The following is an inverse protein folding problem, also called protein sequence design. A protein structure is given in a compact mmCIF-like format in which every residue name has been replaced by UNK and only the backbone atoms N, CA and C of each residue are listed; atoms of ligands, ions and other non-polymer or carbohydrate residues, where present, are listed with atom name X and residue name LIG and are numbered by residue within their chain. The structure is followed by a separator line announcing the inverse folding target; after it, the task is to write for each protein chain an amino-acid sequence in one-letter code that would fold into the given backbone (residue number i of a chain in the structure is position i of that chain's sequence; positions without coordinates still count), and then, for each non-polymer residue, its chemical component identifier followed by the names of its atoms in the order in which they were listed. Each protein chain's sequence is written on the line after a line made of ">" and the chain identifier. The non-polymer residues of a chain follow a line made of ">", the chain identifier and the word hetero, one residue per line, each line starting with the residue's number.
data_IF_357354191045
#
_entry.id   IF_357354191045
#
_cell.length_a   1.000
_cell.length_b   1.000
_cell.length_c   1.000
_cell.angle_alpha   90.00
_cell.angle_beta   90.00
_cell.angle_gamma   90.00
#
_symmetry.space_group_name_H-M   'P 1'
#
loop_
_entity.id
_entity.type
_entity.pdbx_description
1 polymer ?
#
# COMPACT_ATOMS: atom_id res chain seq x y z
N UNK A 1 -21.57 -26.99 8.15
CA UNK A 1 -20.65 -26.87 8.45
C UNK A 1 -19.30 -26.81 7.29
N UNK A 2 -19.93 -27.51 6.07
CA UNK A 2 -18.88 -27.38 5.18
C UNK A 2 -18.57 -26.38 4.29
N UNK A 3 -19.94 -25.41 4.77
CA UNK A 3 -19.25 -24.13 4.13
C UNK A 3 -18.72 -23.59 4.55
N UNK A 4 -18.64 -22.92 5.87
CA UNK A 4 -17.79 -22.29 6.57
C UNK A 4 -16.83 -23.35 6.67
N UNK A 5 -16.56 -24.38 6.77
CA UNK A 5 -14.98 -24.75 6.76
C UNK A 5 -14.14 -24.67 5.36
N UNK A 6 -14.97 -24.37 3.87
CA UNK A 6 -14.14 -24.25 2.79
C UNK A 6 -14.27 -22.50 3.12
N UNK A 7 -14.55 -21.89 3.21
CA UNK A 7 -14.70 -20.23 4.12
C UNK A 7 -13.74 -20.14 4.39
N UNK A 8 -13.40 -20.75 5.44
CA UNK A 8 -12.19 -20.45 6.20
C UNK A 8 -10.78 -20.69 5.64
N UNK A 9 -11.06 -21.95 4.96
CA UNK A 9 -9.91 -22.29 4.10
C UNK A 9 -9.26 -21.28 3.19
N UNK A 10 -10.50 -20.68 2.36
CA UNK A 10 -10.28 -19.74 1.28
C UNK A 10 -9.86 -18.15 1.96
N UNK A 11 -10.32 -18.15 2.84
CA UNK A 11 -9.45 -16.94 4.04
C UNK A 11 -8.28 -17.31 4.00
N UNK A 12 -7.93 -18.20 4.43
CA UNK A 12 -6.81 -18.44 5.03
C UNK A 12 -5.47 -18.65 3.87
N UNK A 13 -5.87 -19.01 2.88
CA UNK A 13 -5.24 -19.30 1.15
C UNK A 13 -4.99 -18.18 1.07
N UNK A 14 -6.03 -17.11 1.47
CA UNK A 14 -5.97 -15.78 0.95
C UNK A 14 -4.76 -14.88 1.71
N UNK A 15 -5.04 -14.88 3.17
CA UNK A 15 -4.05 -14.64 3.95
C UNK A 15 -3.00 -14.65 3.80
N UNK A 16 -2.57 -16.47 3.55
CA UNK A 16 -1.16 -16.56 3.19
C UNK A 16 -0.83 -15.96 1.92
N UNK A 17 -1.59 -16.48 0.78
CA UNK A 17 -0.41 -15.42 -0.20
C UNK A 17 -0.61 -13.76 -0.60
N UNK A 18 -1.48 -12.91 0.52
CA UNK A 18 -1.16 -11.95 0.55
C UNK A 18 0.25 -11.10 1.27
N UNK A 19 -0.02 -12.22 2.54
CA UNK A 19 1.18 -11.78 3.28
C UNK A 19 2.55 -12.60 2.38
N UNK A 20 2.92 -13.73 2.05
CA UNK A 20 3.79 -14.01 1.16
C UNK A 20 3.91 -13.09 -0.04
N UNK A 21 2.51 -12.36 -0.53
CA UNK A 21 3.18 -11.51 -2.02
C UNK A 21 3.60 -9.93 -1.33
N UNK A 22 3.33 -9.27 -0.39
CA UNK A 22 3.71 -8.53 0.46
C UNK A 22 4.81 -8.57 1.09
N UNK A 23 5.39 -9.69 1.43
CA UNK A 23 6.91 -9.60 1.95
C UNK A 23 7.54 -10.33 0.43
N UNK A 24 7.85 -10.83 -0.50
CA UNK A 24 8.60 -10.98 -1.58
C UNK A 24 8.29 -10.17 -2.97
N UNK A 25 7.34 -9.29 -2.77
CA UNK A 25 7.20 -8.28 -3.76
C UNK A 25 8.59 -7.33 -3.35
N UNK A 26 9.45 -6.81 -4.20
CA UNK A 26 10.98 -6.51 -3.76
C UNK A 26 10.20 -5.08 -3.90
N UNK A 27 10.94 -4.12 -3.20
CA UNK A 27 11.01 -2.63 -2.58
C UNK A 27 10.24 -1.85 -3.91
N UNK A 28 9.32 -1.12 -4.26
CA UNK A 28 9.07 -0.37 -5.38
C UNK A 28 9.30 -1.05 -6.89
N UNK A 29 8.60 -2.39 -6.65
CA UNK A 29 8.61 -3.14 -7.87
C UNK A 29 6.96 -2.80 -8.41
N UNK A 30 6.28 -2.25 -7.60
CA UNK A 30 4.94 -1.67 -8.53
C UNK A 30 5.55 0.26 -8.57
N UNK A 31 4.95 0.35 -9.98
CA UNK A 31 5.93 2.27 -9.84
C UNK A 31 5.05 2.95 -9.34
N UNK A 32 3.87 2.80 -8.68
CA UNK A 32 3.60 4.14 -8.16
C UNK A 32 3.60 3.79 -6.39
N UNK A 33 4.13 2.81 -5.95
CA UNK A 33 3.74 2.06 -4.24
C UNK A 33 5.11 3.68 -3.72
N UNK A 34 6.07 4.12 -4.21
CA UNK A 34 6.50 5.38 -3.51
C UNK A 34 5.69 6.45 -3.91
N UNK A 35 5.30 6.55 -4.23
CA UNK A 35 4.01 7.91 -4.60
C UNK A 35 2.82 7.71 -3.23
N UNK A 36 2.57 6.29 -3.31
CA UNK A 36 1.57 6.29 -2.24
C UNK A 36 2.08 5.52 -1.01
N UNK A 37 3.51 5.59 -1.00
CA UNK A 37 4.00 5.07 0.56
C UNK A 37 4.54 6.58 0.66
N UNK A 38 4.98 7.61 0.35
CA UNK A 38 5.11 8.99 0.59
C UNK A 38 3.96 9.89 1.09
N UNK A 39 3.02 9.42 0.37
CA UNK A 39 1.59 10.49 0.90
C UNK A 39 1.05 9.67 2.54
N UNK A 40 1.42 8.54 2.64
CA UNK A 40 1.23 7.68 3.95
C UNK A 40 2.21 8.46 5.31
N UNK A 41 3.81 8.50 4.49
CA UNK A 41 4.62 8.97 5.47
C UNK A 41 4.15 10.52 5.74
N UNK A 42 3.32 11.40 4.67
CA UNK A 42 3.12 13.13 4.54
C UNK A 42 1.73 12.66 6.20
N UNK A 43 1.24 11.77 5.60
CA UNK A 43 0.25 12.04 6.85
C UNK A 43 0.45 11.75 8.30
N UNK A 44 1.67 10.85 8.15
CA UNK A 44 2.14 10.44 9.37
C UNK A 44 3.35 11.33 10.24
N UNK A 45 4.01 12.21 9.27
CA UNK A 45 4.96 12.65 10.09
C UNK A 45 4.61 14.74 9.71
N UNK A 46 3.34 15.40 8.41
CA UNK A 46 3.25 16.29 8.77
C UNK A 46 1.93 16.79 9.20
N UNK A 47 1.69 18.19 9.70
CA UNK A 47 0.60 18.68 10.01
C UNK A 47 -0.65 19.15 8.91
N UNK A 48 -1.20 18.24 8.21
CA UNK A 48 -1.81 18.58 7.19
C UNK A 48 -2.22 17.57 5.86
N UNK A 49 -2.88 17.51 5.00
CA UNK A 49 -3.31 16.60 3.83
C UNK A 49 -1.79 17.07 2.65
N UNK A 50 -1.01 16.36 1.87
CA UNK A 50 -0.29 16.61 1.12
C UNK A 50 -1.10 17.30 -0.26
N UNK A 51 -0.38 17.94 -0.68
CA UNK A 51 -1.22 18.71 -2.46
C UNK A 51 -0.43 18.28 -3.46
N UNK A 52 -1.23 18.13 -4.03
CA UNK A 52 -0.23 17.93 -5.22
C UNK A 52 0.06 19.37 -6.24
N UNK A 53 1.39 19.69 -6.23
CA UNK A 53 1.66 20.83 -7.12
C UNK A 53 2.88 20.72 -8.05
N UNK A 54 2.89 21.84 -8.85
CA UNK A 54 4.10 22.04 -9.71
C UNK A 54 5.42 20.84 -9.51
N UNK A 55 5.97 20.63 -10.18
CA UNK A 55 7.49 20.01 -10.13
C UNK A 55 7.13 18.41 -9.25
N UNK A 56 5.41 17.80 -8.33
CA UNK A 56 5.75 16.53 -8.28
C UNK A 56 5.38 15.43 -9.57
N UNK A 57 5.66 15.97 -10.52
CA UNK A 57 5.78 14.95 -11.83
C UNK A 57 7.02 15.31 -12.71
N UNK A 58 8.28 15.15 -11.84
CA UNK A 58 9.60 15.00 -13.34
C UNK A 58 9.57 13.52 -13.90
N UNK A 59 9.12 13.99 -15.19
CA UNK A 59 9.40 13.06 -16.26
C UNK A 59 10.53 11.91 -16.42
N UNK A 60 11.88 12.41 -16.54
CA UNK A 60 12.69 12.00 -16.73
C UNK A 60 13.46 11.38 -15.31
N UNK A 61 13.30 11.62 -14.71
CA UNK A 61 13.71 11.39 -13.14
C UNK A 61 12.67 10.31 -12.96
N UNK A 62 11.54 10.16 -12.68
CA UNK A 62 10.46 8.67 -12.78
C UNK A 62 11.41 7.92 -13.77
N UNK A 63 11.67 8.19 -14.84
CA UNK A 63 11.92 7.29 -16.08
C UNK A 63 13.05 6.41 -15.55
N UNK A 64 14.08 7.61 -15.20
CA UNK A 64 15.42 6.42 -14.45
C UNK A 64 15.50 5.87 -13.30
N UNK A 65 14.30 6.35 -12.63
CA UNK A 65 14.32 5.30 -11.06
C UNK A 65 13.51 4.10 -11.39
N UNK A 66 12.32 3.78 -12.83
CA UNK A 66 11.88 2.69 -13.21
C UNK A 66 12.42 2.20 -14.23
N UNK A 67 13.49 2.65 -14.76
CA UNK A 67 14.63 1.85 -15.68
C UNK A 67 15.74 1.64 -14.95
N UNK A 68 15.99 2.07 -13.79
CA UNK A 68 17.18 1.31 -12.67
C UNK A 68 16.38 0.56 -11.64
N UNK A 69 15.41 0.01 -11.39
CA UNK A 69 14.24 -0.40 -11.23
C UNK A 69 14.64 0.14 -9.35
N UNK A 70 14.74 1.57 -8.99
CA UNK A 70 14.67 1.67 -7.60
C UNK A 70 15.97 1.82 -6.73
N UNK A 71 17.27 2.47 -7.52
CA UNK A 71 18.47 1.60 -6.96
C UNK A 71 18.23 2.80 -5.44
N UNK A 72 19.43 2.16 -4.86
CA UNK A 72 19.52 2.76 -3.37
C UNK A 72 20.38 4.37 -3.55
N UNK A 73 20.81 4.90 -4.64
CA UNK A 73 21.45 5.78 -4.57
C UNK A 73 20.42 6.97 -5.40
N UNK A 74 18.89 6.67 -5.57
CA UNK A 74 18.31 7.63 -5.76
C UNK A 74 17.29 7.68 -4.77
N UNK A 75 17.16 8.58 -4.50
CA UNK A 75 15.77 8.73 -3.68
C UNK A 75 14.22 8.67 -4.00
N UNK A 76 13.57 7.96 -3.42
CA UNK A 76 12.10 8.56 -3.35
C UNK A 76 11.09 9.47 -3.00
N UNK A 77 12.25 10.20 -1.99
CA UNK A 77 11.23 11.15 -1.48
C UNK A 77 10.77 12.43 -2.25
N UNK A 78 11.25 12.14 -3.38
CA UNK A 78 10.41 13.88 -4.19
C UNK A 78 9.29 12.81 -4.90
N UNK A 79 9.03 11.75 -4.61
CA UNK A 79 8.52 11.07 -5.62
C UNK A 79 6.52 11.47 -5.19
N UNK A 80 5.82 12.60 -5.30
CA UNK A 80 4.68 13.32 -4.65
C UNK A 80 3.48 13.03 -5.94
N UNK A 81 3.79 12.61 -7.25
CA UNK A 81 2.29 12.85 -8.22
C UNK A 81 0.97 12.18 -7.56
N UNK A 82 0.96 11.60 -6.40
CA UNK A 82 -0.22 10.38 -6.30
C UNK A 82 -0.94 11.31 -5.06
N UNK A 83 -0.48 12.49 -4.92
CA UNK A 83 -1.28 13.87 -3.54
C UNK A 83 -2.43 14.29 -4.36
N UNK A 84 -3.06 14.01 -4.92
CA UNK A 84 -4.70 13.94 -5.80
C UNK A 84 -5.35 13.16 -5.17
N UNK A 85 -4.90 12.28 -5.11
CA UNK A 85 -5.72 10.64 -4.29
C UNK A 85 -6.43 11.14 -3.44
N UNK A 86 -8.11 10.78 -2.66
CA UNK A 86 -8.80 10.52 -1.64
C UNK A 86 -7.75 10.22 -0.46
N UNK A 87 -8.02 10.60 0.99
CA UNK A 87 -6.87 10.40 1.65
C UNK A 87 -7.83 9.11 2.52
N UNK A 88 -9.16 8.62 2.14
CA UNK A 88 -8.98 7.43 3.14
C UNK A 88 -8.00 6.21 3.45
N UNK A 89 -7.79 5.24 2.48
CA UNK A 89 -6.58 4.77 2.53
C UNK A 89 -5.43 5.10 3.25
N UNK A 90 -4.81 6.30 3.20
CA UNK A 90 -3.67 6.88 3.57
C UNK A 90 -3.95 7.34 4.86
N UNK A 91 -4.89 8.00 5.58
CA UNK A 91 -5.29 7.92 7.04
C UNK A 91 -5.44 6.77 7.31
N UNK A 92 -5.78 5.46 7.17
CA UNK A 92 -5.94 4.14 7.92
C UNK A 92 -4.61 3.67 7.79
N UNK A 93 -3.71 3.95 6.95
CA UNK A 93 -2.04 3.52 7.03
C UNK A 93 -1.22 3.82 7.81
N UNK A 94 -1.56 6.10 7.89
CA UNK A 94 -0.42 6.51 8.58
C UNK A 94 -0.46 6.10 10.49
N UNK A 95 -1.18 5.31 11.11
CA UNK A 95 -1.04 4.92 12.14
C UNK A 95 0.06 3.84 12.59
N UNK A 96 -0.01 2.99 11.18
CA UNK A 96 0.87 1.59 11.07
C UNK A 96 1.79 2.03 10.86
N UNK A 97 2.31 2.86 9.61
CA UNK A 97 3.21 3.18 9.19
C UNK A 97 4.56 4.28 10.43
N UNK A 98 3.66 5.27 11.33
CA UNK A 98 4.10 5.42 12.37
C UNK A 98 4.55 4.67 14.11
N UNK A 99 3.76 3.50 14.23
CA UNK A 99 3.80 2.52 14.92
C UNK A 99 5.08 1.44 14.26
N UNK A 100 5.28 1.39 12.96
CA UNK A 100 6.24 0.58 12.38
C UNK A 100 7.53 1.31 12.01
N UNK A 101 7.42 2.24 11.96
CA UNK A 101 8.54 3.11 12.30
C UNK A 101 8.83 2.96 10.54
N UNK A 102 7.92 3.36 9.61
CA UNK A 102 7.90 3.05 8.60
C UNK A 102 8.26 1.87 7.61
N UNK A 103 7.56 0.56 8.38
CA UNK A 103 8.48 -0.70 7.66
C UNK A 103 7.14 -0.45 6.65
N UNK A 104 7.26 -0.83 5.28
CA UNK A 104 6.88 -0.87 4.27
C UNK A 104 5.87 -2.19 3.89
N UNK A 105 6.47 -2.97 4.52
CA UNK A 105 5.75 -4.27 4.86
C UNK A 105 4.57 -4.49 5.83
N UNK A 106 4.64 -3.43 6.72
CA UNK A 106 3.48 -2.91 7.56
C UNK A 106 2.45 -2.42 6.67
N UNK A 107 2.69 -1.38 6.51
CA UNK A 107 1.81 -0.58 5.31
C UNK A 107 1.14 -1.54 4.51
N UNK A 108 2.04 -2.12 3.40
CA UNK A 108 1.55 -3.36 2.49
C UNK A 108 0.72 -4.11 3.46
N UNK A 109 0.68 -4.73 4.57
CA UNK A 109 -0.31 -5.75 4.99
C UNK A 109 -1.73 -4.68 5.49
N UNK A 110 -1.92 -3.65 5.80
CA UNK A 110 -2.79 -2.71 5.36
C UNK A 110 -3.70 -3.29 4.27
N UNK A 111 -3.08 -3.25 2.99
CA UNK A 111 -4.12 -3.86 1.85
C UNK A 111 -4.62 -5.43 2.27
N UNK A 112 -3.58 -6.14 2.42
CA UNK A 112 -3.54 -7.18 3.06
C UNK A 112 -5.10 -7.65 3.78
N UNK A 113 -4.84 -6.84 4.91
CA UNK A 113 -5.91 -6.99 5.74
C UNK A 113 -7.44 -6.47 5.20
N UNK A 114 -7.36 -4.94 4.14
CA UNK A 114 -8.54 -4.51 4.02
C UNK A 114 -9.24 -5.43 2.40
N UNK A 115 -8.52 -6.19 1.78
CA UNK A 115 -9.00 -7.39 1.30
C UNK A 115 -9.34 -8.77 1.53
N UNK A 116 -8.74 -9.05 2.89
CA UNK A 116 -9.20 -10.03 3.86
C UNK A 116 -10.82 -9.74 3.84
N UNK A 117 -11.34 -8.41 4.56
CA UNK A 117 -12.27 -7.90 4.44
C UNK A 117 -13.88 -7.89 3.29
N UNK A 118 -13.11 -7.52 2.35
CA UNK A 118 -14.27 -7.72 1.23
C UNK A 118 -13.88 -9.60 0.67
N UNK A 119 -13.30 -10.28 1.18
CA UNK A 119 -13.26 -11.88 1.19
C UNK A 119 -14.70 -11.79 1.66
N UNK A 120 -14.76 -11.38 3.36
CA UNK A 120 -15.40 -11.66 4.39
C UNK A 120 -17.00 -11.19 3.97
N UNK A 121 -16.65 -9.79 3.37
CA UNK A 121 -18.17 -9.13 3.24
C UNK A 121 -18.81 -9.82 1.54
N UNK A 122 -18.44 -10.27 1.24
CA UNK A 122 -18.83 -10.74 0.20
C UNK A 122 -19.32 -12.10 0.15
N UNK A 123 -18.75 -12.72 1.00
CA UNK A 123 -19.07 -14.04 1.58
C UNK A 123 -20.39 -14.05 2.04
N UNK A 124 -20.87 -12.94 3.52
CA UNK A 124 -21.35 -12.67 3.82
C UNK A 124 -22.68 -12.21 3.50
N UNK A 125 -22.47 -11.25 2.50
CA UNK A 125 -23.99 -11.02 1.16
C UNK A 125 -24.34 -12.41 0.51
N UNK A 126 -23.68 -13.24 -0.16
CA UNK A 126 -23.63 -14.52 -0.96
C UNK A 126 -24.03 -15.20 0.21
N UNK A 127 -23.89 -15.70 1.38
CA UNK A 127 -24.60 -16.48 2.06
C UNK A 127 -25.88 -16.19 2.53
N UNK A 128 -26.49 -15.57 2.10
CA UNK A 128 -28.28 -14.99 2.36
C UNK A 128 -28.94 -16.06 1.43
#
# INVERSE_FOLDING_TARGET
>A
MIRTGLFAAILLLYGLAGVLFAGLTPRWQSPDEPAHYNYIRYLATEKGFPELVAGCYDEAYLAELKRRKFPLDLTIDSVCYEFHQPPLYYLLAAPIYYLSSGSLLAVRLVSVALGAGVVVFAFLIART
#
